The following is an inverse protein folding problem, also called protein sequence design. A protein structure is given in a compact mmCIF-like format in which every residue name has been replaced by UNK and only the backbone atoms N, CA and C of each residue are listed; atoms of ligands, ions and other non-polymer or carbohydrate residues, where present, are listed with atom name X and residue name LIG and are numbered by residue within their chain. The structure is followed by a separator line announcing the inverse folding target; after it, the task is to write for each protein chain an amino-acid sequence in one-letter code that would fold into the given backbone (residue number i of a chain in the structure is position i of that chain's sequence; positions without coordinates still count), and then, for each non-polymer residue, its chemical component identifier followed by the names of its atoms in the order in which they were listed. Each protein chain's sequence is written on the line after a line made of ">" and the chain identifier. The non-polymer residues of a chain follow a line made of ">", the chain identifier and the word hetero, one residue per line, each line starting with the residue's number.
data_IF_798628694420
#
_entry.id   IF_798628694420
#
_cell.length_a   1.000
_cell.length_b   1.000
_cell.length_c   1.000
_cell.angle_alpha   90.00
_cell.angle_beta   90.00
_cell.angle_gamma   90.00
#
_symmetry.space_group_name_H-M   'P 1'
#
loop_
_entity.id
_entity.type
_entity.pdbx_description
1 polymer ?
#
# COMPACT_ATOMS: atom_id res chain seq x y z
N UNK A 1 -15.49 21.94 26.67
CA UNK A 1 -14.06 22.90 27.92
C UNK A 1 -14.21 21.58 28.99
N UNK A 2 -15.23 21.82 29.51
CA UNK A 2 -15.59 21.39 31.20
C UNK A 2 -15.21 20.05 31.25
N UNK A 3 -15.09 19.10 30.50
CA UNK A 3 -14.16 17.69 30.37
C UNK A 3 -12.78 17.79 30.61
N UNK A 4 -12.56 18.59 29.73
CA UNK A 4 -10.75 19.03 29.81
C UNK A 4 -10.39 19.49 31.45
N UNK A 5 -11.14 20.40 31.54
CA UNK A 5 -10.65 21.44 33.36
C UNK A 5 -10.88 20.25 34.45
N UNK A 6 -11.78 19.20 34.03
CA UNK A 6 -12.10 18.42 34.90
C UNK A 6 -11.17 17.13 35.29
N UNK A 7 -10.36 16.97 34.32
CA UNK A 7 -9.14 16.25 33.81
C UNK A 7 -7.74 17.18 33.62
N UNK A 8 -7.60 18.08 33.76
CA UNK A 8 -6.35 18.88 34.03
C UNK A 8 -5.54 18.89 32.11
N UNK A 9 -6.67 18.82 31.54
CA UNK A 9 -5.94 18.81 30.31
C UNK A 9 -5.93 19.87 29.06
N UNK A 10 -5.31 20.12 28.56
CA UNK A 10 -4.85 22.00 28.39
C UNK A 10 -4.79 21.71 26.92
N UNK A 11 -4.72 22.52 25.91
CA UNK A 11 -4.58 22.97 24.65
C UNK A 11 -5.05 23.36 23.90
N UNK A 12 -5.05 23.37 22.10
CA UNK A 12 -5.82 24.18 21.58
C UNK A 12 -5.95 23.57 20.29
N UNK A 13 -7.54 24.22 19.78
CA UNK A 13 -8.32 23.48 18.53
C UNK A 13 -8.01 24.46 17.41
N UNK A 14 -7.80 24.44 16.33
CA UNK A 14 -7.53 24.72 14.96
C UNK A 14 -8.27 24.32 13.60
N UNK A 15 -9.24 25.30 13.63
CA UNK A 15 -9.92 24.47 12.15
C UNK A 15 -9.04 25.93 10.89
N UNK A 16 -8.89 25.34 10.03
CA UNK A 16 -8.47 25.79 8.55
C UNK A 16 -8.67 25.01 7.32
N UNK A 17 -8.90 25.35 6.20
CA UNK A 17 -9.41 24.59 5.14
C UNK A 17 -9.76 22.74 5.03
N UNK A 18 -11.08 23.11 5.96
CA UNK A 18 -11.49 21.43 5.95
C UNK A 18 -11.07 20.87 7.04
N UNK A 19 -9.76 21.47 7.51
CA UNK A 19 -9.15 20.09 8.63
C UNK A 19 -9.24 20.75 10.37
N UNK A 20 -9.13 19.65 11.21
CA UNK A 20 -8.95 20.64 12.12
C UNK A 20 -7.58 19.87 12.49
N UNK A 21 -6.46 20.39 13.45
CA UNK A 21 -5.51 20.69 13.95
C UNK A 21 -5.38 20.70 15.80
N UNK A 22 -4.67 19.81 16.23
CA UNK A 22 -5.18 19.84 18.36
C UNK A 22 -3.63 19.48 18.20
N UNK A 23 -3.96 20.30 19.67
CA UNK A 23 -2.61 19.77 20.33
C UNK A 23 -3.86 19.29 21.84
N UNK A 24 -3.00 18.60 22.51
CA UNK A 24 -3.39 17.99 23.44
C UNK A 24 -2.14 18.00 24.63
N UNK A 25 -2.03 18.54 26.03
CA UNK A 25 -1.33 18.50 26.66
C UNK A 25 -1.76 17.19 28.38
N UNK A 26 -1.30 17.37 28.70
CA UNK A 26 -1.74 16.75 30.23
C UNK A 26 -1.16 15.25 30.52
N UNK A 27 -1.29 14.67 31.59
CA UNK A 27 -0.89 13.16 31.92
C UNK A 27 -1.56 11.98 31.21
N UNK A 28 -0.40 11.28 30.38
CA UNK A 28 -0.54 10.09 29.68
C UNK A 28 -1.94 9.96 29.54
N UNK A 29 -2.15 8.82 30.43
CA UNK A 29 -3.52 8.18 30.89
C UNK A 29 -4.46 8.90 30.47
N UNK A 30 -5.18 10.40 31.01
CA UNK A 30 -5.60 11.28 30.64
C UNK A 30 -6.36 11.71 28.89
N UNK A 31 -4.60 11.87 28.60
CA UNK A 31 -4.91 12.40 26.69
C UNK A 31 -4.98 11.11 26.23
N UNK A 32 -4.64 10.07 26.68
CA UNK A 32 -4.78 8.97 25.28
C UNK A 32 -6.19 8.55 25.75
N UNK A 33 -7.03 8.60 26.73
CA UNK A 33 -8.23 8.08 26.78
C UNK A 33 -9.07 9.30 26.39
N UNK A 34 -8.67 10.71 26.27
CA UNK A 34 -9.17 11.81 24.89
C UNK A 34 -8.84 11.14 24.02
N UNK A 35 -7.97 10.79 23.49
CA UNK A 35 -7.39 10.67 22.06
C UNK A 35 -8.03 9.40 21.17
N UNK A 36 -8.91 8.46 22.19
CA UNK A 36 -8.94 7.22 21.78
C UNK A 36 -10.38 7.66 21.45
N UNK A 37 -11.33 8.56 22.41
CA UNK A 37 -12.69 9.24 21.85
C UNK A 37 -12.55 10.48 20.74
N UNK A 38 -11.28 11.20 20.51
CA UNK A 38 -11.47 11.69 19.51
C UNK A 38 -11.31 10.89 17.91
N UNK A 39 -10.53 9.57 18.18
CA UNK A 39 -10.38 8.76 17.02
C UNK A 39 -11.56 8.24 16.29
N UNK A 40 -12.84 8.07 17.21
CA UNK A 40 -14.18 7.53 17.05
C UNK A 40 -15.03 8.34 16.96
N UNK A 41 -14.83 9.77 16.88
CA UNK A 41 -15.46 10.58 17.29
C UNK A 41 -16.32 10.90 14.94
N UNK A 42 -17.76 10.91 15.08
CA UNK A 42 -18.33 11.02 13.51
C UNK A 42 -17.91 12.27 12.77
N UNK A 43 -17.48 13.58 13.42
CA UNK A 43 -17.57 14.52 13.23
C UNK A 43 -16.61 14.57 12.03
N UNK A 44 -15.44 13.73 11.84
CA UNK A 44 -13.85 13.86 11.17
C UNK A 44 -14.07 12.88 10.94
N UNK A 45 -12.96 12.32 10.20
CA UNK A 45 -12.02 11.47 9.23
C UNK A 45 -11.02 11.75 9.60
N UNK A 46 -9.85 10.35 8.94
CA UNK A 46 -8.39 10.47 8.88
C UNK A 46 -7.58 10.89 9.75
N UNK A 47 -7.51 10.26 11.39
CA UNK A 47 -7.24 11.22 12.39
C UNK A 47 -5.76 11.03 12.54
N UNK A 48 -5.28 11.49 12.07
CA UNK A 48 -3.36 11.60 12.40
C UNK A 48 -2.52 12.35 13.56
N UNK A 49 -2.04 11.71 13.89
CA UNK A 49 -0.74 12.06 15.14
C UNK A 49 0.12 12.35 14.90
N UNK A 50 0.50 13.76 14.55
CA UNK A 50 1.93 14.22 13.63
C UNK A 50 3.19 14.45 14.79
N UNK A 51 2.72 14.62 16.24
CA UNK A 51 3.79 14.19 17.25
C UNK A 51 3.43 14.09 18.44
N UNK A 52 3.69 13.05 18.92
CA UNK A 52 3.78 12.68 20.64
C UNK A 52 4.97 13.17 21.28
N UNK A 53 4.88 13.58 22.46
CA UNK A 53 5.89 13.65 23.49
C UNK A 53 5.90 13.19 24.85
N UNK A 54 6.03 12.54 25.61
CA UNK A 54 6.74 11.87 27.22
C UNK A 54 7.68 12.24 27.61
N UNK A 55 7.41 12.10 28.75
CA UNK A 55 8.61 13.03 29.92
C UNK A 55 7.84 14.12 30.75
N UNK A 56 9.11 14.76 31.10
CA UNK A 56 8.61 16.11 32.00
C UNK A 56 8.62 17.07 31.54
N UNK A 57 7.85 17.53 30.68
CA UNK A 57 7.79 18.63 29.38
C UNK A 57 6.21 19.86 29.63
N UNK A 58 7.17 21.17 29.88
CA UNK A 58 6.20 22.06 30.48
C UNK A 58 4.99 22.32 29.22
N UNK A 59 4.09 22.51 29.94
CA UNK A 59 2.67 22.70 29.18
C UNK A 59 3.01 23.81 28.26
N UNK A 60 2.84 23.79 26.94
CA UNK A 60 2.66 24.90 26.02
C UNK A 60 1.40 25.87 26.12
N UNK A 61 0.07 25.61 26.92
CA UNK A 61 -1.17 26.29 26.80
C UNK A 61 -1.38 26.06 28.19
N UNK A 62 -0.88 26.32 29.28
CA UNK A 62 -1.08 25.76 30.34
C UNK A 62 -3.03 26.85 30.87
N UNK A 63 -3.08 28.07 30.46
CA UNK A 63 -4.13 28.57 30.74
C UNK A 63 -5.62 28.29 29.77
N UNK A 64 -5.00 27.28 28.95
CA UNK A 64 -6.21 26.99 27.68
C UNK A 64 -6.89 25.36 27.84
N UNK A 65 -7.92 25.18 28.51
CA UNK A 65 -8.48 23.98 28.93
C UNK A 65 -9.27 23.34 27.36
N UNK A 66 -9.25 24.34 26.37
CA UNK A 66 -9.29 23.42 25.04
C UNK A 66 -9.40 25.14 24.36
N UNK A 67 -8.88 25.87 24.19
CA UNK A 67 -8.84 27.39 23.11
C UNK A 67 -9.28 26.76 21.71
N UNK A 68 -10.48 27.37 21.17
CA UNK A 68 -10.53 27.01 19.81
C UNK A 68 -10.66 28.85 18.60
N UNK A 69 -9.80 27.95 17.48
CA UNK A 69 -9.34 28.96 16.39
C UNK A 69 -10.11 28.95 15.52
N UNK A 70 -10.57 29.44 14.72
CA UNK A 70 -11.25 29.38 13.17
C UNK A 70 -10.34 29.78 12.18
N UNK A 71 -9.84 29.79 11.62
CA UNK A 71 -8.38 30.59 11.02
C UNK A 71 -8.87 31.01 9.60
N UNK A 72 -10.03 30.29 8.75
CA UNK A 72 -10.61 30.62 7.86
C UNK A 72 -11.66 31.87 8.00
N UNK A 73 -11.83 32.16 8.91
CA UNK A 73 -12.69 33.38 10.03
C UNK A 73 -12.18 34.40 9.90
N UNK A 74 -11.15 34.37 10.40
CA UNK A 74 -9.90 34.97 11.24
C UNK A 74 -10.07 36.21 10.11
N UNK A 75 -10.19 37.67 10.60
CA UNK A 75 -9.75 38.94 9.41
C UNK A 75 -8.38 39.41 9.95
N UNK A 76 -7.78 38.89 11.25
CA UNK A 76 -6.95 39.27 11.44
C UNK A 76 -5.67 39.45 10.37
N UNK A 77 -5.11 41.02 9.71
CA UNK A 77 -3.88 40.51 8.91
C UNK A 77 -2.78 40.27 9.55
N UNK A 78 -2.62 39.92 10.35
CA UNK A 78 -0.95 39.09 10.93
C UNK A 78 -1.67 37.97 10.52
N UNK A 79 -2.78 37.04 10.55
CA UNK A 79 -3.17 35.67 10.08
C UNK A 79 -3.10 35.49 8.46
N UNK A 80 -3.37 36.36 7.60
CA UNK A 80 -3.36 36.31 6.41
C UNK A 80 -1.75 35.94 5.67
N UNK A 81 -0.55 35.62 6.52
CA UNK A 81 0.66 35.08 5.70
C UNK A 81 0.28 34.05 6.44
N UNK A 82 0.25 33.22 7.35
CA UNK A 82 -0.09 32.20 8.45
C UNK A 82 -0.67 31.32 7.54
N UNK A 83 -2.29 32.09 7.04
CA UNK A 83 -2.46 30.93 6.71
C UNK A 83 -2.60 30.22 5.34
N UNK A 84 -1.64 31.26 4.43
CA UNK A 84 -1.51 30.87 3.13
C UNK A 84 -0.13 29.98 3.39
N UNK A 85 0.85 30.41 4.35
CA UNK A 85 2.09 29.31 4.76
C UNK A 85 1.32 27.94 4.84
N UNK A 86 0.23 27.96 5.88
CA UNK A 86 -0.58 26.80 6.15
C UNK A 86 -1.20 26.18 5.54
N UNK A 87 -1.87 26.38 4.43
CA UNK A 87 -2.19 25.67 3.28
C UNK A 87 -1.02 25.34 2.10
N UNK A 88 0.01 26.00 2.12
CA UNK A 88 0.99 25.66 0.74
C UNK A 88 1.65 24.08 1.47
N UNK A 89 1.90 24.15 2.97
CA UNK A 89 2.59 23.01 3.84
C UNK A 89 1.58 21.94 3.90
N UNK A 90 0.44 22.38 3.88
CA UNK A 90 -0.48 21.66 3.59
C UNK A 90 -0.86 20.58 2.67
N UNK A 91 -0.97 21.85 1.37
CA UNK A 91 -0.90 20.89 -0.36
C UNK A 91 0.55 20.29 -0.26
N UNK A 92 1.38 20.70 0.02
CA UNK A 92 2.48 19.97 0.02
C UNK A 92 2.73 18.75 0.49
N UNK A 93 2.23 18.44 1.90
CA UNK A 93 2.55 17.20 2.61
C UNK A 93 1.65 16.09 1.85
N UNK A 94 -0.10 16.51 1.42
CA UNK A 94 -1.07 15.89 0.55
C UNK A 94 -0.26 15.31 -0.94
N UNK A 95 0.55 16.18 -1.30
CA UNK A 95 1.55 15.59 -2.85
C UNK A 95 2.39 14.40 -2.37
N UNK A 96 3.27 15.30 -1.20
CA UNK A 96 4.74 14.45 -1.02
C UNK A 96 4.09 13.11 -0.36
N UNK A 97 2.83 13.08 0.46
CA UNK A 97 1.53 11.36 0.79
C UNK A 97 1.50 10.77 -0.33
N UNK A 98 1.33 11.26 -1.52
CA UNK A 98 1.05 10.21 -2.75
C UNK A 98 2.31 9.47 -3.64
N UNK A 99 3.35 10.66 -2.96
CA UNK A 99 4.75 9.54 -3.64
C UNK A 99 5.16 9.08 -2.19
N UNK A 100 4.63 8.84 -1.21
CA UNK A 100 5.08 8.06 0.17
C UNK A 100 4.90 7.17 0.12
N UNK A 101 5.89 6.00 0.51
CA UNK A 101 5.19 4.55 0.47
C UNK A 101 3.70 4.44 1.81
N UNK A 102 3.08 3.57 1.76
CA UNK A 102 1.86 3.28 2.77
C UNK A 102 2.41 2.73 4.03
N UNK A 103 3.66 2.51 4.26
CA UNK A 103 3.93 1.81 5.30
C UNK A 103 4.85 2.93 6.28
N UNK A 104 5.35 3.86 5.49
CA UNK A 104 6.05 5.15 5.95
C UNK A 104 4.79 6.15 6.67
N UNK A 105 3.89 6.34 5.88
CA UNK A 105 2.58 7.05 5.95
C UNK A 105 2.11 6.64 7.88
N UNK A 106 1.71 4.95 7.20
CA UNK A 106 1.02 4.32 8.45
C UNK A 106 2.29 4.67 10.01
N UNK A 107 3.05 4.67 9.53
CA UNK A 107 4.04 5.14 11.16
C UNK A 107 4.19 6.04 11.54
N UNK A 108 4.08 7.62 10.34
CA UNK A 108 4.14 8.63 10.60
C UNK A 108 2.67 8.92 11.37
N UNK A 109 1.09 7.72 10.95
CA UNK A 109 0.06 8.48 11.33
C UNK A 109 0.25 7.93 12.74
N UNK A 110 0.94 6.95 13.35
CA UNK A 110 1.42 7.11 14.83
C UNK A 110 1.69 7.91 16.00
N UNK A 111 2.42 8.69 15.00
CA UNK A 111 3.39 9.83 15.83
C UNK A 111 4.89 9.27 15.97
N UNK A 112 5.42 8.41 14.91
CA UNK A 112 6.99 8.02 15.16
C UNK A 112 7.40 8.41 13.84
N UNK A 113 8.91 8.42 14.22
CA UNK A 113 9.31 9.12 13.28
C UNK A 113 9.99 7.98 12.64
N UNK A 114 9.65 7.17 11.03
CA UNK A 114 9.79 6.27 10.22
C UNK A 114 11.62 6.22 10.40
N UNK A 115 12.36 7.76 9.90
CA UNK A 115 13.83 7.15 9.92
C UNK A 115 14.59 6.92 11.45
N UNK A 116 13.83 6.94 12.36
CA UNK A 116 14.24 6.31 13.78
C UNK A 116 14.14 5.07 14.05
N UNK A 117 13.32 4.36 12.48
CA UNK A 117 13.02 2.86 13.00
C UNK A 117 14.32 2.04 12.35
N UNK A 118 14.95 0.94 13.34
CA UNK A 118 15.79 -0.09 12.98
C UNK A 118 15.13 -1.11 12.03
N UNK A 119 16.30 -1.56 11.15
CA UNK A 119 15.90 -2.66 10.10
C UNK A 119 15.65 -3.76 11.33
N UNK A 120 14.12 -4.64 10.94
CA UNK A 120 14.49 -5.83 11.56
C UNK A 120 14.25 -7.03 10.83
N UNK A 121 14.57 -7.76 11.47
CA UNK A 121 14.28 -9.75 10.38
C UNK A 121 13.20 -10.09 10.74
N UNK A 122 12.73 -10.12 10.10
CA UNK A 122 10.62 -10.29 10.09
C UNK A 122 10.38 -11.90 9.04
N UNK A 123 9.39 -12.60 9.29
CA UNK A 123 8.71 -13.39 7.99
C UNK A 123 7.71 -12.47 7.19
N UNK A 124 7.97 -12.85 6.24
CA UNK A 124 6.86 -11.86 5.20
C UNK A 124 6.16 -13.28 4.28
N UNK A 125 5.37 -13.15 3.52
CA UNK A 125 4.74 -13.24 2.10
C UNK A 125 5.19 -12.35 1.18
N UNK A 126 5.69 -12.60 0.32
CA UNK A 126 5.83 -11.44 -0.85
C UNK A 126 4.73 -11.78 -2.12
N UNK A 127 4.57 -10.77 -2.39
CA UNK A 127 3.57 -10.93 -3.49
C UNK A 127 4.47 -9.89 -4.89
N UNK A 128 4.55 -10.57 -5.77
CA UNK A 128 4.94 -9.55 -6.86
C UNK A 128 3.93 -10.12 -8.23
N UNK A 129 2.87 -8.83 -8.64
CA UNK A 129 2.06 -8.70 -9.80
C UNK A 129 2.73 -8.38 -10.76
N UNK A 130 2.35 -8.66 -11.99
CA UNK A 130 3.20 -8.28 -13.24
C UNK A 130 1.84 -8.14 -14.44
N UNK A 131 2.50 -7.00 -15.02
CA UNK A 131 1.23 -7.01 -16.35
C UNK A 131 1.73 -8.34 -17.54
N UNK A 132 0.57 -9.10 -17.86
CA UNK A 132 1.06 -10.02 -19.22
C UNK A 132 1.25 -9.48 -19.83
N UNK A 133 2.58 -9.62 -21.13
CA UNK A 133 3.30 -9.03 -22.15
C UNK A 133 3.14 -7.39 -22.40
N UNK A 134 3.01 -6.55 -21.22
CA UNK A 134 3.19 -5.03 -21.16
C UNK A 134 3.97 -4.32 -22.08
N UNK A 135 5.17 -4.84 -22.24
CA UNK A 135 6.81 -4.01 -23.15
C UNK A 135 5.91 -4.22 -24.87
N UNK A 136 5.61 -5.57 -24.98
CA UNK A 136 4.82 -5.67 -26.54
C UNK A 136 3.20 -4.71 -26.60
N UNK A 137 2.46 -4.52 -25.65
CA UNK A 137 0.98 -4.08 -25.59
C UNK A 137 1.80 -1.94 -25.65
N UNK A 138 2.72 -1.77 -24.71
CA UNK A 138 3.08 -0.40 -24.51
C UNK A 138 3.66 0.29 -25.62
N UNK A 139 4.62 -0.85 -26.80
CA UNK A 139 5.15 0.06 -28.07
C UNK A 139 4.09 -0.25 -29.30
N UNK A 140 2.70 -0.74 -29.04
CA UNK A 140 1.49 -0.79 -30.00
C UNK A 140 0.33 0.65 -29.36
N UNK A 141 0.05 1.09 -27.73
CA UNK A 141 -0.14 1.97 -27.70
C UNK A 141 0.55 3.55 -28.02
N UNK A 142 -0.82 4.31 -27.94
CA UNK A 142 -0.16 5.92 -27.14
C UNK A 142 -0.23 6.03 -25.90
N UNK A 143 0.90 6.99 -26.01
CA UNK A 143 1.32 7.46 -24.40
C UNK A 143 0.15 7.47 -23.20
N UNK A 144 -0.96 8.21 -23.58
CA UNK A 144 -2.11 8.52 -22.75
C UNK A 144 -2.86 7.20 -22.01
N UNK A 145 -2.96 6.47 -23.30
CA UNK A 145 -3.17 4.89 -23.37
C UNK A 145 -2.45 3.92 -22.39
N UNK A 146 -1.26 3.60 -22.52
CA UNK A 146 -0.67 3.35 -21.55
C UNK A 146 -0.45 3.60 -20.18
N UNK A 147 -0.51 4.90 -20.26
CA UNK A 147 -0.31 5.63 -19.04
C UNK A 147 -1.90 4.97 -18.07
N UNK A 148 -3.18 5.18 -18.74
CA UNK A 148 -4.50 4.85 -18.32
C UNK A 148 -4.31 3.39 -18.12
N UNK A 149 -4.05 2.41 -19.18
CA UNK A 149 -4.11 1.30 -18.54
C UNK A 149 -3.25 0.94 -17.22
N UNK A 150 -2.43 1.29 -17.26
CA UNK A 150 -0.98 1.24 -16.31
C UNK A 150 -1.66 1.46 -15.08
N UNK A 151 -2.14 2.63 -14.78
CA UNK A 151 -2.53 3.45 -13.46
C UNK A 151 -3.77 2.88 -13.46
N UNK A 152 -4.97 2.20 -14.12
CA UNK A 152 -5.90 1.50 -13.50
C UNK A 152 -5.74 -0.30 -13.04
N UNK A 153 -4.52 -0.65 -13.90
CA UNK A 153 -4.02 -1.90 -12.87
C UNK A 153 -3.20 -1.58 -11.63
N UNK A 154 -2.68 -0.44 -11.24
CA UNK A 154 -1.77 0.23 -10.35
C UNK A 154 -3.36 0.06 -9.01
N UNK A 155 -4.00 0.60 -9.41
CA UNK A 155 -5.46 1.29 -8.63
C UNK A 155 -6.35 -0.43 -8.11
N UNK A 156 -6.56 -0.79 -8.47
CA UNK A 156 -7.00 -1.74 -8.87
C UNK A 156 -6.56 -2.82 -7.81
N UNK A 157 -5.05 -2.96 -7.95
CA UNK A 157 -3.77 -3.94 -7.36
C UNK A 157 -3.61 -3.58 -6.52
N UNK A 158 -3.97 -2.22 -6.30
CA UNK A 158 -3.36 -1.89 -4.44
C UNK A 158 -4.65 -1.88 -3.56
N UNK A 159 -5.41 -1.43 -4.29
CA UNK A 159 -7.02 -1.44 -3.31
C UNK A 159 -6.91 -2.78 -3.04
N UNK A 160 -6.94 -3.43 -3.66
CA UNK A 160 -7.77 -5.24 -3.13
C UNK A 160 -6.61 -5.32 -2.51
N UNK A 161 -5.05 -5.04 -3.02
CA UNK A 161 -3.81 -5.98 -1.40
C UNK A 161 -4.10 -5.21 -0.24
N UNK A 162 -4.24 -3.94 0.08
CA UNK A 162 -5.16 -3.42 0.78
C UNK A 162 -6.05 -3.69 1.65
N UNK A 163 -7.38 -3.98 0.67
CA UNK A 163 -8.57 -4.57 1.46
C UNK A 163 -8.10 -6.03 2.17
N UNK A 164 -7.62 -6.65 1.90
CA UNK A 164 -7.30 -8.32 2.15
C UNK A 164 -5.74 -7.93 3.44
N UNK A 165 -5.45 -6.84 3.56
CA UNK A 165 -4.43 -6.47 4.61
C UNK A 165 -3.25 -6.79 4.33
N UNK A 166 -2.71 -7.08 3.31
CA UNK A 166 -1.41 -6.33 2.48
C UNK A 166 -0.93 -4.81 2.12
N UNK A 167 0.05 -4.75 2.67
CA UNK A 167 0.69 -3.81 1.92
C UNK A 167 1.95 -3.82 0.39
N UNK A 168 1.34 -2.90 -0.11
CA UNK A 168 1.95 -2.01 -1.04
C UNK A 168 3.14 -1.90 -0.68
N UNK A 169 4.76 -2.00 -1.31
CA UNK A 169 5.44 -1.65 -0.96
C UNK A 169 6.32 -0.35 -2.25
N UNK A 170 6.04 -0.98 -3.41
CA UNK A 170 6.98 0.09 -4.38
C UNK A 170 6.44 -0.64 -6.06
N UNK A 171 6.15 0.57 -6.68
CA UNK A 171 6.02 0.19 -8.20
C UNK A 171 7.34 -0.07 -9.27
N UNK A 172 7.40 -0.70 -9.82
CA UNK A 172 8.51 -1.17 -10.26
C UNK A 172 8.23 -1.11 -12.00
N UNK A 173 8.07 -0.14 -12.26
CA UNK A 173 7.40 -0.18 -14.10
C UNK A 173 6.01 -0.73 -13.92
N UNK A 174 5.90 -1.63 -14.30
CA UNK A 174 4.64 -2.65 -14.64
C UNK A 174 4.28 -3.38 -13.66
N UNK A 175 4.83 -3.28 -12.44
CA UNK A 175 4.94 -4.40 -11.69
C UNK A 175 4.60 -3.85 -9.94
N UNK A 176 3.42 -4.48 -9.19
CA UNK A 176 3.58 -4.23 -8.22
C UNK A 176 4.13 -5.41 -7.23
N UNK A 177 5.11 -4.72 -5.99
CA UNK A 177 5.67 -5.28 -4.86
C UNK A 177 4.93 -5.20 -3.76
N UNK A 178 4.22 -6.09 -2.89
CA UNK A 178 3.90 -5.73 -1.76
C UNK A 178 3.72 -7.18 -1.02
N UNK A 179 3.71 -7.17 0.13
CA UNK A 179 3.72 -8.00 1.43
C UNK A 179 2.69 -8.40 2.08
N UNK A 180 2.45 -9.39 2.58
CA UNK A 180 1.30 -9.97 3.76
C UNK A 180 2.67 -10.76 4.91
N UNK A 181 1.24 -10.21 6.21
CA UNK A 181 1.91 -11.14 7.46
C UNK A 181 1.79 -12.62 7.04
N UNK A 182 2.32 -13.69 7.52
CA UNK A 182 2.92 -14.60 7.36
C UNK A 182 1.34 -15.63 8.00
N UNK A 183 0.70 -15.21 8.49
CA UNK A 183 -0.59 -15.86 8.93
C UNK A 183 -2.04 -15.36 7.84
N UNK A 184 -1.74 -14.67 6.52
CA UNK A 184 -2.34 -13.87 5.72
C UNK A 184 -1.87 -14.65 4.51
N UNK A 185 -1.32 -15.81 4.68
CA UNK A 185 -1.05 -16.92 3.01
C UNK A 185 -2.86 -17.11 2.17
N UNK A 186 -4.04 -17.27 2.90
CA UNK A 186 -5.21 -17.26 2.53
C UNK A 186 -5.59 -15.85 2.09
N UNK A 187 -5.65 -15.05 2.46
CA UNK A 187 -5.77 -13.47 2.13
C UNK A 187 -4.86 -13.05 0.74
N UNK A 188 -3.88 -13.61 0.77
CA UNK A 188 -2.82 -12.89 -0.23
C UNK A 188 -3.35 -13.79 -1.43
N UNK A 189 -3.46 -15.28 -1.03
CA UNK A 189 -4.24 -16.24 -2.71
C UNK A 189 -5.46 -15.47 -3.00
N UNK A 190 -6.52 -14.77 -2.10
CA UNK A 190 -7.60 -14.46 -2.39
C UNK A 190 -7.41 -13.01 -2.97
N UNK A 191 -6.61 -12.21 -2.70
CA UNK A 191 -6.44 -10.97 -3.13
C UNK A 191 -5.85 -11.67 -4.46
N UNK A 192 -4.80 -12.03 -4.93
CA UNK A 192 -4.75 -12.10 -6.52
C UNK A 192 -5.83 -12.25 -6.88
N UNK A 193 -6.96 -13.72 -6.92
CA UNK A 193 -8.07 -13.56 -7.80
C UNK A 193 -8.66 -13.29 -7.59
N UNK A 194 -9.20 -12.13 -6.60
CA UNK A 194 -10.04 -10.68 -6.62
C UNK A 194 -9.20 -10.13 -7.27
N UNK A 195 -7.94 -9.86 -7.95
CA UNK A 195 -7.39 -9.09 -8.53
C UNK A 195 -7.80 -9.30 -10.27
N UNK A 196 -7.50 -11.13 -10.22
CA UNK A 196 -7.62 -11.10 -11.50
C UNK A 196 -9.32 -11.19 -12.67
N UNK A 197 -10.13 -11.60 -10.87
CA UNK A 197 -11.82 -11.05 -11.20
C UNK A 197 -11.88 -9.40 -11.96
N UNK A 198 -11.19 -9.20 -11.27
CA UNK A 198 -11.69 -7.35 -11.26
C UNK A 198 -11.21 -6.33 -12.55
N UNK A 199 -9.73 -7.70 -13.10
CA UNK A 199 -9.43 -6.96 -14.28
C UNK A 199 -9.66 -7.63 -15.62
N UNK A 200 -10.62 -8.79 -15.01
CA UNK A 200 -11.46 -9.69 -15.98
C UNK A 200 -12.56 -8.82 -16.53
N UNK A 201 -13.40 -8.27 -15.42
CA UNK A 201 -14.36 -7.34 -15.33
C UNK A 201 -13.99 -5.98 -16.40
N UNK A 202 -12.77 -5.40 -15.67
CA UNK A 202 -12.20 -4.30 -17.03
C UNK A 202 -12.20 -4.99 -18.36
N UNK A 203 -11.62 -5.58 -18.74
CA UNK A 203 -11.71 -6.44 -19.98
C UNK A 203 -13.31 -6.58 -20.75
N UNK A 204 -13.91 -7.51 -20.50
CA UNK A 204 -15.14 -7.68 -20.47
C UNK A 204 -16.25 -6.60 -20.75
N UNK A 205 -16.26 -5.21 -19.93
CA UNK A 205 -16.98 -3.99 -19.90
C UNK A 205 -16.26 -3.18 -20.89
N UNK A 206 -14.89 -3.27 -21.47
CA UNK A 206 -13.90 -2.37 -22.36
C UNK A 206 -14.94 -2.16 -23.77
N UNK A 207 -14.57 -1.61 -24.44
CA UNK A 207 -14.90 -1.74 -26.26
C UNK A 207 -13.70 -2.29 -26.88
N UNK A 208 -14.12 -2.48 -28.15
CA UNK A 208 -13.09 -3.73 -28.81
C UNK A 208 -12.06 -2.58 -28.71
N UNK A 209 -11.65 -1.37 -29.06
CA UNK A 209 -10.30 -0.34 -29.34
C UNK A 209 -10.13 -0.10 -27.88
N UNK A 210 -10.53 -0.07 -26.94
CA UNK A 210 -10.07 0.21 -25.31
C UNK A 210 -9.03 -0.83 -24.96
N UNK A 211 -7.64 -0.13 -24.86
CA UNK A 211 -6.54 -1.26 -24.21
C UNK A 211 -6.36 -1.75 -22.85
N UNK A 212 -7.75 -1.37 -22.21
CA UNK A 212 -8.52 -2.32 -21.11
C UNK A 212 -8.33 -3.58 -21.44
N UNK A 213 -8.58 -4.06 -22.74
CA UNK A 213 -8.72 -5.19 -23.41
C UNK A 213 -7.24 -6.35 -22.97
N UNK A 214 -6.18 -5.71 -22.78
CA UNK A 214 -4.82 -6.17 -22.41
C UNK A 214 -4.53 -6.06 -20.91
N UNK A 215 -5.24 -5.80 -19.95
CA UNK A 215 -5.08 -5.60 -18.06
C UNK A 215 -4.97 -7.19 -18.10
N UNK A 216 -4.08 -8.13 -18.38
CA UNK A 216 -3.70 -9.53 -17.68
C UNK A 216 -2.45 -9.32 -16.78
N UNK A 217 -2.45 -9.82 -15.70
CA UNK A 217 -1.44 -10.20 -15.02
C UNK A 217 -1.05 -11.72 -14.09
N UNK A 218 0.23 -11.53 -14.19
CA UNK A 218 0.70 -12.87 -13.19
C UNK A 218 1.29 -12.36 -12.10
N UNK A 219 1.05 -13.34 -11.34
CA UNK A 219 1.16 -13.03 -9.75
C UNK A 219 2.19 -14.50 -9.32
N UNK A 220 3.40 -13.76 -8.28
CA UNK A 220 4.70 -14.93 -8.09
C UNK A 220 4.42 -14.14 -6.04
N UNK A 221 3.87 -15.78 -5.75
CA UNK A 221 4.22 -15.73 -3.72
C UNK A 221 5.49 -16.54 -3.58
N UNK A 222 5.96 -15.58 -2.75
CA UNK A 222 6.90 -16.61 -1.73
C UNK A 222 6.97 -16.50 -0.58
N UNK A 223 7.54 -16.92 0.33
CA UNK A 223 7.43 -16.41 2.05
C UNK A 223 8.59 -16.97 2.85
N UNK A 224 8.98 -16.06 3.15
CA UNK A 224 10.55 -16.58 4.20
C UNK A 224 11.11 -15.53 5.00
N UNK A 225 11.78 -15.44 5.30
CA UNK A 225 12.55 -14.14 5.92
C UNK A 225 13.29 -13.20 5.57
N UNK A 226 13.14 -11.98 5.78
CA UNK A 226 13.39 -11.11 5.03
C UNK A 226 13.89 -9.86 6.12
N UNK A 227 14.46 -8.93 6.12
CA UNK A 227 14.91 -7.50 6.49
C UNK A 227 14.14 -6.74 6.12
N UNK A 228 13.19 -5.55 7.10
CA UNK A 228 11.99 -4.90 6.48
C UNK A 228 12.70 -3.70 7.12
N UNK A 229 12.76 -1.99 6.54
CA UNK A 229 13.24 -1.01 7.65
C UNK A 229 13.84 -0.25 6.46
N UNK A 230 14.00 0.75 7.21
CA UNK A 230 14.77 2.16 5.75
C UNK A 230 16.65 1.24 5.47
N UNK A 231 16.28 1.80 4.33
CA UNK A 231 17.65 1.37 3.42
C UNK A 231 17.65 2.41 2.57
N UNK A 232 19.43 2.96 2.46
CA UNK A 232 19.58 4.14 1.29
C UNK A 232 20.86 4.46 1.59
N UNK A 233 21.11 5.90 1.60
CA UNK A 233 22.31 7.17 1.72
C UNK A 233 21.41 8.24 2.36
N UNK A 234 22.56 9.14 3.10
CA UNK A 234 21.44 10.63 2.92
C UNK A 234 21.06 11.12 2.22
N UNK A 235 20.72 10.95 0.75
CA UNK A 235 19.95 11.47 -0.33
C UNK A 235 19.00 10.64 -0.53
N UNK A 236 18.76 9.39 -0.42
CA UNK A 236 17.56 8.81 -0.56
C UNK A 236 17.14 7.79 0.27
N UNK A 237 16.30 7.56 1.34
CA UNK A 237 15.75 6.05 1.66
C UNK A 237 14.79 6.20 1.20
N UNK A 238 14.72 4.32 1.26
CA UNK A 238 13.25 4.17 1.19
C UNK A 238 13.17 2.87 2.21
N UNK A 239 11.75 2.68 2.71
CA UNK A 239 11.49 2.00 3.66
C UNK A 239 10.85 0.88 2.53
N UNK A 240 11.85 -0.32 2.80
CA UNK A 240 11.73 -1.64 1.98
C UNK A 240 12.15 -2.62 2.38
N UNK A 241 11.75 -3.82 1.48
CA UNK A 241 11.83 -5.59 2.05
C UNK A 241 13.18 -5.58 1.24
N UNK A 242 14.16 -6.57 1.91
CA UNK A 242 15.11 -7.21 1.35
C UNK A 242 15.24 -8.11 1.56
N UNK A 243 15.14 -9.19 1.07
CA UNK A 243 15.75 -10.91 0.89
C UNK A 243 15.48 -11.77 0.36
N UNK A 244 15.77 -12.90 0.51
CA UNK A 244 15.49 -14.03 -0.84
C UNK A 244 14.41 -14.05 -1.38
N UNK A 245 13.15 -14.21 -0.20
CA UNK A 245 11.68 -14.53 -0.41
C UNK A 245 11.59 -13.22 -1.85
N UNK A 246 12.67 -12.17 -1.57
CA UNK A 246 11.94 -10.83 -2.66
C UNK A 246 12.14 -11.86 -4.07
N UNK A 247 13.42 -12.26 -4.34
CA UNK A 247 13.91 -12.17 -5.29
C UNK A 247 13.22 -13.88 -6.34
N UNK A 248 12.86 -14.74 -4.93
CA UNK A 248 12.28 -15.89 -5.40
C UNK A 248 10.13 -15.67 -5.97
N UNK A 249 9.91 -15.09 -4.77
CA UNK A 249 8.31 -14.19 -5.59
C UNK A 249 8.67 -13.89 -7.10
N UNK A 250 9.60 -12.59 -7.08
CA UNK A 250 9.73 -12.09 -8.55
C UNK A 250 10.19 -13.33 -9.85
N UNK A 251 10.51 -14.19 -9.18
CA UNK A 251 10.97 -15.28 -10.26
C UNK A 251 9.75 -16.23 -10.80
N UNK A 252 8.77 -16.92 -9.24
CA UNK A 252 7.80 -17.33 -9.75
C UNK A 252 7.20 -16.76 -10.32
N UNK A 253 6.57 -15.24 -10.36
CA UNK A 253 5.83 -14.18 -11.43
C UNK A 253 6.38 -14.19 -12.52
N UNK A 254 7.79 -14.30 -12.70
CA UNK A 254 7.95 -14.29 -14.01
C UNK A 254 7.68 -16.15 -14.76
N UNK A 255 7.79 -16.87 -13.97
CA UNK A 255 7.49 -18.39 -14.29
C UNK A 255 6.03 -18.70 -14.30
N UNK A 256 4.71 -17.65 -14.15
CA UNK A 256 3.62 -17.90 -14.59
C UNK A 256 3.48 -17.92 -16.23
N UNK A 257 4.06 -16.75 -16.67
CA UNK A 257 4.18 -17.38 -18.32
C UNK A 257 4.74 -18.35 -19.17
N UNK A 258 5.57 -18.90 -18.35
CA UNK A 258 6.34 -20.76 -18.39
C UNK A 258 4.76 -22.08 -18.40
N UNK A 259 4.44 -21.85 -17.37
CA UNK A 259 3.41 -22.35 -16.36
C UNK A 259 1.82 -22.13 -17.51
N UNK A 260 1.74 -21.22 -17.53
CA UNK A 260 0.39 -20.34 -18.34
C UNK A 260 -0.70 -20.30 -17.16
N UNK A 261 -0.23 -19.87 -16.17
CA UNK A 261 -1.62 -20.05 -14.63
C UNK A 261 -1.24 -18.45 -14.12
N UNK A 262 -1.89 -18.11 -13.60
CA UNK A 262 -1.80 -16.53 -13.71
C UNK A 262 -1.08 -16.33 -12.42
N UNK A 263 -1.19 -17.64 -11.29
CA UNK A 263 -0.49 -17.23 -9.84
C UNK A 263 0.21 -18.63 -9.78
N UNK A 264 1.49 -18.54 -9.18
CA UNK A 264 2.43 -19.16 -8.89
C UNK A 264 3.04 -19.44 -7.59
N UNK A 265 2.83 -19.86 -6.86
CA UNK A 265 3.77 -20.09 -5.54
C UNK A 265 4.21 -21.02 -4.66
N UNK A 266 5.36 -20.77 -3.66
CA UNK A 266 6.00 -21.69 -3.34
C UNK A 266 5.54 -22.59 -2.16
N UNK A 267 6.11 -23.58 -2.13
CA UNK A 267 6.12 -24.70 -0.94
C UNK A 267 5.49 -24.02 0.01
N UNK A 268 6.47 -23.20 0.68
CA UNK A 268 5.95 -22.92 1.91
C UNK A 268 4.34 -21.56 2.29
N UNK A 269 4.20 -21.24 1.21
CA UNK A 269 2.95 -20.73 0.61
C UNK A 269 1.87 -21.64 1.51
N UNK A 270 1.89 -22.88 0.77
CA UNK A 270 1.19 -24.28 0.37
C UNK A 270 1.16 -24.07 2.08
N UNK A 271 2.05 -24.66 2.55
CA UNK A 271 2.20 -25.36 4.23
C UNK A 271 1.29 -24.01 4.96
N UNK A 272 1.54 -23.08 4.15
CA UNK A 272 0.80 -21.55 5.89
C UNK A 272 -1.02 -21.35 5.40
N UNK A 273 -1.37 -21.82 4.20
CA UNK A 273 -2.51 -22.23 3.64
C UNK A 273 -3.59 -22.81 5.33
N UNK A 274 -4.63 -21.98 5.37
CA UNK A 274 -5.43 -22.85 6.58
C UNK A 274 -7.02 -23.27 5.77
N UNK A 275 -7.40 -22.47 4.58
CA UNK A 275 -8.42 -22.67 3.72
C UNK A 275 -7.94 -24.03 2.97
N UNK A 276 -9.25 -24.74 2.36
CA UNK A 276 -9.64 -26.01 1.18
C UNK A 276 -8.93 -25.30 -0.09
N UNK A 277 -7.72 -25.13 0.03
CA UNK A 277 -7.13 -24.73 -1.09
C UNK A 277 -6.90 -26.04 -2.33
N UNK A 278 -7.36 -26.23 -3.36
CA UNK A 278 -6.65 -27.34 -4.32
C UNK A 278 -5.55 -26.72 -4.84
N UNK A 279 -4.44 -27.09 -4.77
CA UNK A 279 -3.18 -26.59 -5.12
C UNK A 279 -2.64 -27.91 -5.96
N UNK A 280 -2.27 -27.50 -7.26
CA UNK A 280 -1.71 -28.35 -8.35
C UNK A 280 -0.02 -28.07 -8.27
N UNK A 281 0.71 -29.27 -8.04
CA UNK A 281 2.35 -29.62 -8.14
C UNK A 281 2.67 -28.79 -9.26
N UNK A 282 3.62 -28.04 -9.88
CA UNK A 282 4.68 -27.84 -11.00
C UNK A 282 5.36 -28.46 -11.41
N UNK A 283 5.84 -29.28 -10.17
CA UNK A 283 7.47 -29.75 -10.22
C UNK A 283 8.60 -28.74 -9.22
N UNK A 284 9.73 -29.13 -9.55
CA UNK A 284 10.95 -28.36 -8.84
C UNK A 284 11.32 -26.91 -10.20
N UNK A 285 11.14 -26.07 -9.33
CA UNK A 285 12.42 -25.14 -9.93
C UNK A 285 13.19 -24.47 -9.71
N UNK A 286 14.42 -25.08 -10.33
CA UNK A 286 15.84 -24.70 -10.17
C UNK A 286 16.13 -23.25 -10.23
N UNK A 287 16.45 -22.16 -9.04
CA UNK A 287 16.75 -20.74 -9.29
C UNK A 287 18.43 -20.61 -9.49
N UNK A 288 18.44 -19.50 -10.35
CA UNK A 288 19.85 -19.28 -10.70
C UNK A 288 20.75 -18.54 -9.16
N UNK A 289 21.44 -19.11 -8.65
CA UNK A 289 22.04 -18.91 -7.32
C UNK A 289 22.15 -19.48 -6.34
N UNK A 290 20.79 -20.78 -6.67
CA UNK A 290 20.50 -21.55 -5.47
C UNK A 290 20.79 -22.85 -5.48
N UNK A 291 21.37 -23.55 -4.34
CA UNK A 291 21.78 -24.90 -4.67
C UNK A 291 20.38 -25.87 -4.64
N UNK A 292 19.48 -25.23 -4.06
CA UNK A 292 18.24 -26.61 -3.93
C UNK A 292 16.85 -25.94 -4.54
N UNK A 293 16.73 -26.89 -5.49
CA UNK A 293 15.67 -26.47 -6.17
C UNK A 293 13.96 -26.44 -5.14
N UNK A 294 13.23 -25.02 -6.03
CA UNK A 294 12.16 -25.24 -4.76
C UNK A 294 10.91 -25.79 -5.86
N UNK A 295 10.10 -26.72 -4.79
CA UNK A 295 8.58 -26.88 -4.95
C UNK A 295 7.71 -26.00 -5.25
N UNK A 296 6.85 -25.88 -6.61
CA UNK A 296 5.83 -24.81 -7.08
C UNK A 296 5.05 -25.44 -7.14
N UNK A 297 3.92 -23.99 -7.18
CA UNK A 297 2.47 -24.89 -7.39
C UNK A 297 1.60 -23.88 -8.23
N UNK A 298 0.40 -24.23 -8.45
CA UNK A 298 -0.70 -22.99 -8.42
C UNK A 298 -2.28 -23.53 -8.23
N UNK A 299 -2.94 -22.34 -8.24
CA UNK A 299 -4.39 -23.26 -7.67
C UNK A 299 -5.10 -23.10 -8.60
N UNK A 300 -5.81 -24.59 -8.48
CA UNK A 300 -6.82 -24.69 -9.13
C UNK A 300 -7.86 -24.46 -9.69
N UNK A 301 -7.91 -23.50 -10.04
CA UNK A 301 -9.10 -22.60 -9.98
C UNK A 301 -9.42 -21.73 -11.59
N UNK A 302 -10.71 -22.23 -11.76
CA UNK A 302 -10.89 -21.45 -13.41
C UNK A 302 -10.29 -20.11 -13.63
N UNK A 303 -10.29 -19.51 -13.18
CA UNK A 303 -9.73 -17.71 -12.87
C UNK A 303 -8.50 -17.58 -13.48
N UNK A 304 -7.63 -18.34 -12.98
CA UNK A 304 -5.98 -18.45 -13.28
C UNK A 304 -5.62 -18.88 -14.76
N UNK A 305 -6.56 -19.48 -15.39
CA UNK A 305 -6.25 -20.36 -16.63
C UNK A 305 -6.18 -18.92 -18.20
N UNK A 306 -6.22 -17.93 -17.79
CA UNK A 306 -5.97 -16.15 -18.65
C UNK A 306 -4.89 -15.94 -18.86
N UNK A 307 -4.56 -16.49 -20.09
CA UNK A 307 -3.15 -16.22 -20.70
C UNK A 307 -3.37 -16.39 -22.11
N UNK A 308 -3.25 -14.97 -22.89
CA UNK A 308 -3.59 -15.22 -24.18
C UNK A 308 -2.38 -15.72 -24.72
N UNK A 309 -2.48 -16.50 -25.89
CA UNK A 309 -1.52 -16.94 -26.91
C UNK A 309 -0.78 -15.81 -27.46
N UNK A 310 -0.80 -14.27 -27.98
CA UNK A 310 -0.26 -13.55 -28.17
C UNK A 310 -1.16 -12.44 -28.06
N UNK A 311 -0.37 -11.28 -27.83
CA UNK A 311 -0.60 -9.56 -27.91
C UNK A 311 -1.15 -9.03 -29.42
N UNK A 312 -0.56 -9.60 -30.19
CA UNK A 312 -0.24 -9.02 -32.15
C UNK A 312 -1.97 -9.58 -32.40
N UNK A 313 -1.98 -10.74 -32.17
CA UNK A 313 -3.42 -11.75 -32.61
C UNK A 313 -4.45 -10.92 -32.01
N UNK A 314 -4.37 -10.48 -31.09
CA UNK A 314 -5.33 -9.26 -30.12
C UNK A 314 -5.86 -8.25 -30.82
N UNK A 315 -4.47 -7.36 -30.89
CA UNK A 315 -4.74 -6.33 -31.75
C UNK A 315 -5.16 -6.33 -32.73
N UNK A 316 -4.28 -7.37 -33.51
CA UNK A 316 -5.30 -7.75 -35.00
C UNK A 316 -7.29 -7.65 -34.59
N UNK A 317 -7.79 -8.29 -34.00
CA UNK A 317 -8.96 -8.83 -33.70
C UNK A 317 -9.41 -7.92 -33.38
N UNK A 318 -8.66 -6.69 -32.57
CA UNK A 318 -9.74 -5.89 -32.30
C UNK A 318 -9.82 -4.25 -33.14
N UNK A 319 -8.52 -4.59 -34.10
CA UNK A 319 -8.73 -3.29 -34.95
C UNK A 319 -9.42 -3.52 -36.40
N UNK A 320 -10.53 -4.78 -36.33
CA UNK A 320 -10.76 -5.08 -37.71
C UNK A 320 -12.73 -5.09 -37.04
#
# INVERSE_FOLDING_TARGET
>A
CERNIAQQITGVLLYFCGLFFQTLEGEEEKVDRLFAKIRQDKRHRDVLCLKMQSGNIERMFPDWSMKYFNLDTSVDLLNRPVRLLLQSILESHQIIGRYTQPAVLQIINQGLNPLSMPPRKVERIILFADLVNFSSVSEMLEVEDTAAMLNRFLEISSKIISDFGGEVTKFIGDCVMAYFSPDLADNALSACLCIISALQEQRDSAGPASPMRFLRCGFGLAQGMVIEGNMGSSVKTDYTIIGDAVNIASRLEAMTRKVRKSVVLCEKIKNSLNGDWKLVSVGKLQLKGKENAIEIFYPDHELIGDFADSPTALFESLSS
#
